data_IF_185989862125
#
_entry.id   IF_185989862125
#
_cell.length_a   1.000
_cell.length_b   1.000
_cell.length_c   1.000
_cell.angle_alpha   90.00
_cell.angle_beta   90.00
_cell.angle_gamma   90.00
#
_symmetry.space_group_name_H-M   'P 1'
#
loop_
_entity.id
_entity.type
_entity.pdbx_description
1 polymer ?
#
# COMPACT_ATOMS: atom_id res chain seq x y z
N UNK A 1 24.36 -41.62 -14.97
CA UNK A 1 23.92 -41.29 -16.22
C UNK A 1 23.74 -39.96 -16.44
N UNK A 2 24.16 -38.98 -17.00
CA UNK A 2 24.77 -37.52 -17.80
C UNK A 2 23.36 -37.49 -18.57
N UNK A 3 22.69 -36.05 -18.36
CA UNK A 3 21.96 -35.77 -19.21
C UNK A 3 22.31 -34.29 -18.98
N UNK A 4 22.64 -33.86 -20.01
CA UNK A 4 22.91 -32.13 -20.40
C UNK A 4 21.65 -31.23 -20.34
N UNK A 5 21.41 -29.94 -20.14
CA UNK A 5 21.09 -28.56 -20.18
C UNK A 5 20.78 -28.81 -21.72
N UNK A 6 19.57 -28.34 -22.30
CA UNK A 6 19.74 -26.75 -23.12
C UNK A 6 19.27 -25.55 -21.94
N UNK A 7 19.91 -24.28 -22.09
CA UNK A 7 19.82 -23.24 -21.57
C UNK A 7 18.68 -22.77 -22.23
N UNK A 8 17.75 -21.82 -22.00
CA UNK A 8 16.87 -21.08 -23.00
C UNK A 8 16.46 -19.50 -22.49
N UNK A 9 17.89 -18.65 -23.08
CA UNK A 9 17.95 -17.44 -23.21
C UNK A 9 16.73 -16.23 -22.44
N UNK A 10 17.77 -15.79 -21.82
CA UNK A 10 17.00 -14.13 -21.58
C UNK A 10 16.90 -13.15 -21.74
N UNK A 11 16.08 -12.62 -22.88
CA UNK A 11 16.10 -11.23 -23.65
C UNK A 11 16.05 -9.91 -22.26
N UNK A 12 17.36 -9.75 -22.17
CA UNK A 12 17.04 -7.96 -21.42
C UNK A 12 17.15 -7.40 -22.51
N UNK A 13 16.25 -6.56 -22.63
CA UNK A 13 16.42 -5.29 -23.55
C UNK A 13 17.07 -4.52 -23.37
N UNK A 14 18.13 -4.19 -22.85
CA UNK A 14 19.06 -2.76 -22.50
C UNK A 14 19.44 -1.80 -23.67
N UNK A 15 18.91 -0.20 -23.46
CA UNK A 15 18.55 0.44 -24.65
C UNK A 15 20.18 0.95 -24.58
N UNK A 16 21.60 0.69 -24.99
CA UNK A 16 22.26 1.53 -25.81
C UNK A 16 22.14 2.30 -25.69
N UNK A 17 22.50 3.95 -25.69
CA UNK A 17 23.02 4.70 -25.75
C UNK A 17 24.24 4.95 -26.11
N UNK A 18 24.91 4.73 -27.71
CA UNK A 18 26.42 5.38 -27.87
C UNK A 18 25.95 6.28 -28.75
N UNK A 19 26.65 7.37 -27.86
CA UNK A 19 27.30 8.50 -28.22
C UNK A 19 28.78 8.43 -28.95
N UNK A 20 28.54 9.00 -30.15
CA UNK A 20 30.30 8.73 -30.44
C UNK A 20 30.71 9.77 -31.02
N UNK A 21 32.07 10.11 -30.71
CA UNK A 21 32.63 11.97 -30.79
C UNK A 21 33.62 11.82 -32.12
N UNK A 22 33.63 13.24 -32.22
CA UNK A 22 34.66 13.58 -32.82
C UNK A 22 36.02 13.19 -32.86
N UNK A 23 37.16 12.74 -33.48
CA UNK A 23 38.09 13.78 -33.54
C UNK A 23 38.35 13.32 -35.79
N UNK A 24 39.08 13.93 -36.75
CA UNK A 24 40.08 14.77 -36.73
C UNK A 24 41.22 14.19 -37.06
N UNK A 25 41.87 15.29 -38.52
CA UNK A 25 42.73 14.57 -39.19
C UNK A 25 42.94 14.39 -40.71
N UNK A 26 43.71 15.72 -41.72
CA UNK A 26 44.20 16.06 -42.74
C UNK A 26 44.21 14.99 -43.70
N UNK A 27 45.04 15.84 -44.64
CA UNK A 27 45.35 16.95 -45.65
C UNK A 27 45.36 16.62 -46.75
N UNK A 28 45.15 18.38 -47.49
CA UNK A 28 46.23 18.53 -49.07
C UNK A 28 45.79 19.53 -49.40
N UNK A 29 46.91 20.67 -49.71
CA UNK A 29 46.86 22.05 -50.80
C UNK A 29 47.79 21.82 -51.51
N UNK A 30 47.78 22.20 -53.20
CA UNK A 30 47.68 23.95 -53.13
C UNK A 30 46.70 23.82 -54.56
N UNK A 31 46.55 25.20 -55.47
CA UNK A 31 47.36 26.17 -55.65
C UNK A 31 46.67 27.15 -56.41
N UNK A 32 46.96 28.87 -56.26
CA UNK A 32 47.48 29.61 -57.36
C UNK A 32 46.36 31.00 -56.88
N UNK A 33 46.38 32.32 -55.67
CA UNK A 33 47.30 33.27 -56.04
C UNK A 33 46.05 34.36 -57.12
N UNK A 34 45.23 35.50 -56.67
CA UNK A 34 45.97 36.68 -55.65
C UNK A 34 45.20 37.99 -57.06
N UNK A 35 45.30 39.20 -57.30
CA UNK A 35 44.53 40.09 -55.69
C UNK A 35 43.12 40.14 -55.75
N UNK A 36 42.59 41.03 -54.84
CA UNK A 36 42.39 42.22 -54.44
C UNK A 36 41.48 42.94 -55.21
N UNK A 37 40.22 43.10 -55.01
CA UNK A 37 39.40 44.57 -53.79
C UNK A 37 38.26 44.09 -53.47
N UNK A 38 37.89 45.03 -52.70
CA UNK A 38 36.97 45.03 -51.45
C UNK A 38 35.57 45.79 -51.76
N UNK A 39 34.61 45.62 -51.89
CA UNK A 39 33.39 46.31 -51.55
C UNK A 39 32.41 45.60 -50.30
N UNK A 40 32.21 46.57 -49.30
CA UNK A 40 31.51 46.52 -48.30
C UNK A 40 30.24 47.49 -48.14
N UNK A 41 28.93 47.42 -47.52
CA UNK A 41 27.86 46.16 -47.15
C UNK A 41 26.94 46.47 -48.05
N UNK A 42 25.94 45.48 -48.04
CA UNK A 42 24.25 45.50 -47.62
C UNK A 42 24.03 44.63 -46.80
N UNK A 43 22.72 45.52 -46.08
CA UNK A 43 22.62 44.47 -44.88
C UNK A 43 21.38 43.31 -45.00
N UNK A 44 21.00 42.29 -46.21
CA UNK A 44 20.43 41.76 -46.76
C UNK A 44 20.71 40.27 -46.57
N UNK A 45 22.45 40.39 -46.53
CA UNK A 45 23.07 39.09 -46.45
C UNK A 45 22.50 38.20 -44.98
N UNK A 46 22.60 39.05 -43.86
CA UNK A 46 21.89 38.39 -42.48
C UNK A 46 20.77 37.27 -42.52
N UNK A 47 19.80 38.00 -43.24
CA UNK A 47 18.34 37.52 -43.33
C UNK A 47 18.70 36.23 -44.42
N UNK A 48 19.22 36.66 -44.90
CA UNK A 48 18.96 35.29 -46.16
C UNK A 48 20.23 33.85 -45.78
N UNK A 49 20.35 33.80 -44.28
CA UNK A 49 21.05 32.57 -43.78
C UNK A 49 20.06 31.88 -42.85
N UNK A 50 19.16 33.11 -42.18
CA UNK A 50 18.37 32.35 -41.12
C UNK A 50 16.74 31.88 -41.74
N UNK A 51 16.95 31.40 -42.87
CA UNK A 51 15.66 31.01 -43.77
C UNK A 51 15.72 29.80 -44.67
N UNK A 52 16.94 28.74 -43.85
CA UNK A 52 17.04 27.71 -44.77
C UNK A 52 17.49 26.41 -43.38
N UNK A 53 16.30 25.81 -42.37
CA UNK A 53 16.54 24.37 -42.40
C UNK A 53 14.73 24.08 -41.99
N UNK A 54 13.63 24.59 -42.53
CA UNK A 54 12.43 24.10 -42.71
C UNK A 54 11.79 23.70 -43.66
N UNK A 55 13.04 22.48 -44.17
CA UNK A 55 12.51 21.35 -44.78
C UNK A 55 11.47 20.36 -44.54
N UNK A 56 10.00 21.01 -45.13
CA UNK A 56 8.76 20.61 -45.40
C UNK A 56 8.72 18.91 -45.23
N UNK A 57 9.24 18.31 -44.09
CA UNK A 57 8.97 16.82 -44.26
C UNK A 57 7.31 15.99 -43.41
N UNK A 58 6.60 16.74 -44.63
CA UNK A 58 5.26 16.62 -45.40
C UNK A 58 5.02 15.79 -46.83
N UNK A 59 5.88 15.72 -48.10
CA UNK A 59 5.69 15.75 -49.04
C UNK A 59 5.65 14.16 -49.72
N UNK A 60 4.03 13.88 -49.13
CA UNK A 60 3.80 12.21 -49.71
C UNK A 60 2.79 12.15 -48.35
N UNK A 61 2.68 12.51 -47.50
CA UNK A 61 1.49 12.37 -46.39
C UNK A 61 0.03 12.09 -47.36
N UNK A 62 -0.38 10.89 -47.37
CA UNK A 62 -1.67 10.59 -47.88
C UNK A 62 -2.43 11.79 -46.90
N UNK A 63 -3.71 12.04 -48.18
CA UNK A 63 -4.94 12.93 -46.94
C UNK A 63 -5.30 12.07 -46.03
N UNK A 64 -5.59 10.94 -46.77
CA UNK A 64 -6.18 9.80 -45.92
C UNK A 64 -5.50 9.61 -44.54
N UNK A 65 -4.32 9.12 -44.44
CA UNK A 65 -3.27 9.27 -43.72
C UNK A 65 -3.18 9.76 -42.61
N UNK A 66 -3.33 11.75 -42.97
CA UNK A 66 -3.67 12.91 -41.98
C UNK A 66 -5.08 12.76 -41.39
N UNK A 67 -6.00 12.67 -41.94
CA UNK A 67 -7.03 12.13 -41.43
C UNK A 67 -7.43 10.97 -40.39
N UNK A 68 -6.77 9.65 -40.81
CA UNK A 68 -6.68 8.65 -39.73
C UNK A 68 -5.92 9.10 -38.17
N UNK A 69 -4.77 9.65 -38.51
CA UNK A 69 -3.72 10.07 -37.83
C UNK A 69 -4.64 10.94 -36.67
N UNK A 70 -5.78 11.92 -37.29
CA UNK A 70 -6.00 13.07 -36.48
C UNK A 70 -7.18 12.50 -35.78
N UNK A 71 -8.16 11.66 -36.18
CA UNK A 71 -8.84 10.56 -35.52
C UNK A 71 -8.50 9.83 -34.83
N UNK A 72 -7.35 9.09 -34.95
CA UNK A 72 -6.57 8.17 -33.52
C UNK A 72 -6.55 9.52 -32.19
N UNK A 73 -6.14 10.37 -32.37
CA UNK A 73 -5.74 11.23 -31.56
C UNK A 73 -6.92 11.84 -30.79
N UNK A 74 -8.16 12.52 -31.66
CA UNK A 74 -9.31 12.30 -30.99
C UNK A 74 -9.84 11.14 -29.96
N UNK A 75 -9.80 10.21 -30.50
CA UNK A 75 -10.42 9.18 -29.75
C UNK A 75 -9.07 9.06 -28.37
N UNK A 76 -7.87 9.08 -28.33
CA UNK A 76 -7.13 9.35 -27.18
C UNK A 76 -7.79 10.32 -26.54
N UNK A 77 -7.52 11.35 -27.16
CA UNK A 77 -8.15 12.56 -26.08
C UNK A 77 -9.69 12.14 -25.21
N UNK A 78 -10.49 11.99 -26.23
CA UNK A 78 -11.87 11.64 -25.83
C UNK A 78 -11.42 10.21 -24.54
N UNK A 79 -10.96 8.91 -25.35
CA UNK A 79 -10.73 8.76 -23.85
C UNK A 79 -10.06 9.07 -22.58
N UNK A 80 -9.00 10.16 -22.69
CA UNK A 80 -8.10 10.47 -21.50
C UNK A 80 -9.30 11.35 -20.46
N UNK A 81 -9.98 12.07 -21.26
CA UNK A 81 -11.38 13.36 -21.27
C UNK A 81 -11.99 12.33 -20.38
N UNK A 82 -12.65 11.15 -20.76
CA UNK A 82 -13.28 10.21 -20.05
C UNK A 82 -13.09 9.68 -19.01
N UNK A 83 -11.48 8.87 -18.59
CA UNK A 83 -10.52 8.82 -18.27
C UNK A 83 -10.49 10.06 -16.68
N UNK A 84 -10.53 11.27 -16.81
CA UNK A 84 -10.28 12.31 -16.12
C UNK A 84 -11.28 12.64 -15.86
N UNK A 85 -12.72 13.01 -16.16
CA UNK A 85 -14.06 13.24 -15.77
C UNK A 85 -15.19 12.58 -15.21
N UNK A 86 -14.69 10.46 -15.20
CA UNK A 86 -15.17 9.88 -14.64
C UNK A 86 -14.43 9.14 -13.42
N UNK A 87 -13.97 9.79 -12.42
CA UNK A 87 -13.61 9.19 -11.31
C UNK A 87 -15.24 8.61 -10.92
N UNK A 88 -15.54 7.64 -11.09
CA UNK A 88 -16.91 6.87 -10.86
C UNK A 88 -16.19 5.64 -10.88
N UNK A 89 -15.22 5.21 -10.11
CA UNK A 89 -15.32 4.20 -8.80
C UNK A 89 -16.61 4.19 -8.52
N UNK A 90 -17.36 2.95 -8.92
CA UNK A 90 -18.65 2.62 -8.12
C UNK A 90 -18.29 2.02 -7.11
N UNK A 91 -18.93 2.57 -6.30
CA UNK A 91 -18.98 2.03 -4.70
C UNK A 91 -20.11 1.07 -4.78
N UNK A 92 -20.02 -0.33 -4.36
CA UNK A 92 -21.37 -1.02 -4.20
C UNK A 92 -21.65 -0.78 -2.70
N UNK A 93 -23.03 -0.54 -2.85
CA UNK A 93 -23.27 -0.38 -1.52
C UNK A 93 -23.71 -0.90 -0.71
N UNK A 94 -22.51 -2.24 -0.44
CA UNK A 94 -22.12 -2.63 0.91
C UNK A 94 -20.36 -2.53 1.38
N UNK A 95 -19.78 -1.69 0.18
CA UNK A 95 -18.55 -1.07 0.12
C UNK A 95 -18.83 0.28 0.89
N UNK A 96 -19.93 0.73 0.49
CA UNK A 96 -19.99 2.59 1.27
C UNK A 96 -20.56 2.28 3.06
N UNK A 97 -19.86 3.66 3.23
CA UNK A 97 -20.04 3.69 4.60
C UNK A 97 -20.15 4.99 5.18
N UNK A 98 -20.79 5.54 5.95
CA UNK A 98 -21.00 6.32 6.58
C UNK A 98 -20.12 6.80 7.58
N UNK A 99 -18.89 7.78 7.57
CA UNK A 99 -18.40 8.18 8.78
C UNK A 99 -18.79 9.06 9.97
N UNK A 100 -19.99 9.88 9.60
CA UNK A 100 -20.36 10.49 11.18
C UNK A 100 -21.27 8.94 11.45
N UNK A 101 -21.73 7.85 11.52
CA UNK A 101 -22.27 6.64 11.79
C UNK A 101 -21.49 6.20 12.73
N UNK A 102 -19.87 5.98 12.33
CA UNK A 102 -18.75 5.41 12.94
C UNK A 102 -18.47 6.45 14.37
N UNK A 103 -18.25 7.52 13.87
CA UNK A 103 -17.37 8.67 14.92
C UNK A 103 -18.53 8.37 16.26
N UNK A 104 -19.94 8.82 15.75
CA UNK A 104 -21.09 8.45 16.87
C UNK A 104 -21.47 7.15 17.55
N UNK A 105 -20.24 6.36 16.88
CA UNK A 105 -21.14 4.72 17.36
C UNK A 105 -20.67 4.25 18.27
N UNK A 106 -21.58 3.08 18.50
CA UNK A 106 -21.13 2.31 19.89
C UNK A 106 -19.79 1.91 19.92
N UNK A 107 -19.25 1.50 21.36
CA UNK A 107 -18.23 1.26 21.69
C UNK A 107 -17.86 -0.20 22.04
N UNK A 108 -17.76 -1.07 21.50
CA UNK A 108 -17.04 -2.95 21.41
C UNK A 108 -15.37 -3.02 21.95
N UNK A 109 -15.07 -2.87 23.44
CA UNK A 109 -14.38 -3.58 23.96
C UNK A 109 -13.81 -4.76 23.87
N UNK A 110 -12.96 -5.45 23.44
CA UNK A 110 -12.38 -6.63 23.56
C UNK A 110 -11.10 -6.74 24.44
N UNK A 111 -10.97 -8.00 25.09
CA UNK A 111 -9.92 -8.42 26.00
C UNK A 111 -9.49 -10.00 25.35
N UNK A 112 -8.28 -9.96 24.59
CA UNK A 112 -7.52 -10.84 23.66
C UNK A 112 -6.44 -11.75 24.99
N UNK A 113 -6.63 -13.04 24.40
CA UNK A 113 -5.10 -13.68 24.94
C UNK A 113 -4.38 -14.33 23.67
N UNK A 114 -3.01 -14.36 23.52
CA UNK A 114 -2.27 -15.03 22.43
C UNK A 114 -0.82 -15.57 23.63
N UNK A 115 -0.61 -16.94 22.74
CA UNK A 115 0.42 -17.54 23.47
C UNK A 115 1.78 -17.02 22.09
N UNK A 116 2.84 -17.17 22.73
CA UNK A 116 4.19 -16.62 21.79
C UNK A 116 4.96 -17.49 21.81
N UNK A 117 5.68 -17.93 20.85
CA UNK A 117 7.06 -19.35 21.15
C UNK A 117 8.04 -18.08 21.07
N UNK A 118 8.41 -17.97 22.13
CA UNK A 118 10.43 -16.73 22.18
C UNK A 118 11.06 -17.88 23.22
N UNK A 119 12.12 -17.39 22.76
CA UNK A 119 13.30 -18.35 23.79
C UNK A 119 13.58 -17.75 25.09
N UNK A 120 13.22 -16.92 25.62
CA UNK A 120 13.25 -16.52 27.31
C UNK A 120 13.84 -15.13 26.92
N UNK A 121 12.78 -14.05 26.85
CA UNK A 121 12.75 -12.36 26.74
C UNK A 121 13.61 -12.46 28.61
N UNK A 122 14.70 -11.73 28.32
CA UNK A 122 15.20 -11.18 29.48
C UNK A 122 14.51 -9.50 30.05
N UNK A 123 14.45 -8.92 31.12
CA UNK A 123 13.62 -8.31 31.75
C UNK A 123 13.31 -7.31 30.63
N UNK A 124 14.64 -6.59 30.46
CA UNK A 124 14.60 -5.09 29.86
C UNK A 124 13.67 -4.99 28.39
N UNK A 125 13.54 -6.65 27.73
CA UNK A 125 12.60 -6.95 26.24
C UNK A 125 11.23 -6.75 26.13
N UNK A 126 10.57 -6.43 27.27
CA UNK A 126 9.00 -6.03 26.97
C UNK A 126 8.90 -5.05 26.31
N UNK A 127 9.65 -3.81 26.14
CA UNK A 127 9.24 -2.47 25.89
C UNK A 127 9.51 -2.61 24.35
N UNK A 128 10.26 -3.30 23.82
CA UNK A 128 10.42 -3.85 22.25
C UNK A 128 9.61 -5.06 22.00
N UNK A 129 9.17 -5.40 22.34
CA UNK A 129 8.16 -6.85 22.31
C UNK A 129 6.66 -6.45 21.98
N UNK A 130 6.61 -5.68 23.36
CA UNK A 130 5.31 -4.71 23.74
C UNK A 130 4.52 -4.32 22.39
N UNK A 131 5.93 -2.97 21.86
CA UNK A 131 5.59 -2.30 20.82
C UNK A 131 5.63 -2.59 19.40
N UNK A 132 6.55 -4.07 19.32
CA UNK A 132 5.80 -4.88 17.80
C UNK A 132 4.98 -5.77 18.12
N UNK A 133 4.20 -5.95 19.31
CA UNK A 133 2.87 -6.37 19.44
C UNK A 133 1.37 -5.56 19.20
N UNK A 134 1.78 -4.31 19.79
CA UNK A 134 0.68 -3.06 19.39
C UNK A 134 1.03 -2.95 18.22
N UNK A 135 1.78 -2.65 17.46
CA UNK A 135 2.16 -1.71 16.02
C UNK A 135 1.43 -3.34 15.14
N UNK A 136 1.94 -4.73 15.59
CA UNK A 136 1.30 -5.61 14.49
C UNK A 136 -0.20 -5.80 14.72
N UNK A 137 -1.10 -5.73 15.60
CA UNK A 137 -2.19 -5.50 16.25
C UNK A 137 -2.67 -4.53 15.72
N UNK A 138 -2.11 -3.11 15.44
CA UNK A 138 -2.96 -2.17 15.09
C UNK A 138 -3.35 -2.28 13.52
N UNK A 139 -1.54 -2.58 12.70
CA UNK A 139 -1.99 -3.41 11.40
C UNK A 139 -3.07 -3.90 10.91
N UNK A 140 -3.24 -5.20 11.89
CA UNK A 140 -4.04 -6.25 11.47
C UNK A 140 -5.64 -6.01 11.30
N UNK A 141 -5.42 -4.85 12.10
CA UNK A 141 -7.35 -4.61 12.57
C UNK A 141 -7.37 -2.78 11.73
N UNK A 142 -6.51 -2.22 11.79
CA UNK A 142 -6.55 -0.97 10.84
C UNK A 142 -6.84 -1.10 9.10
N UNK A 143 -5.47 -2.40 8.92
CA UNK A 143 -5.54 -2.65 7.05
C UNK A 143 -6.47 -3.03 6.97
N UNK A 144 -7.14 -4.23 7.66
CA UNK A 144 -8.44 -5.17 7.64
C UNK A 144 -9.72 -4.53 6.35
N UNK A 145 -9.83 -4.86 5.25
CA UNK A 145 -11.03 -3.95 4.36
C UNK A 145 -12.78 -4.87 5.54
N UNK A 146 -12.48 -5.16 6.05
CA UNK A 146 -13.78 -5.52 6.94
C UNK A 146 -13.66 -4.84 8.36
N UNK A 147 -12.44 -4.73 8.98
CA UNK A 147 -12.52 -4.14 10.41
C UNK A 147 -12.10 -2.87 10.43
N UNK A 148 -11.31 -2.20 9.33
CA UNK A 148 -10.27 -1.29 9.63
C UNK A 148 -11.22 -0.06 9.74
N UNK A 149 -12.49 -0.06 8.92
CA UNK A 149 -13.06 1.65 9.22
C UNK A 149 -14.35 1.31 10.25
N UNK A 150 -13.78 0.02 11.25
CA UNK A 150 -14.51 0.59 12.60
C UNK A 150 -13.18 0.35 13.70
N UNK A 151 -12.22 0.27 13.66
CA UNK A 151 -11.64 -0.01 14.15
C UNK A 151 -10.84 1.56 15.18
N UNK A 152 -10.47 1.31 16.40
CA UNK A 152 -10.42 2.02 17.19
C UNK A 152 -8.63 2.40 17.38
N UNK A 153 -8.84 1.29 18.22
CA UNK A 153 -7.18 1.46 18.59
C UNK A 153 -6.35 -0.36 19.73
N UNK A 154 -5.53 -0.18 19.55
CA UNK A 154 -5.21 -1.55 20.28
C UNK A 154 -4.14 -1.32 20.97
N UNK A 155 -4.19 -2.33 22.64
CA UNK A 155 -3.01 -2.20 23.50
C UNK A 155 -2.66 -3.35 23.81
N UNK A 156 -1.06 -3.37 24.41
CA UNK A 156 -0.56 -4.44 24.72
C UNK A 156 -0.79 -4.55 26.48
N UNK A 157 -1.55 -5.31 26.94
CA UNK A 157 -2.02 -4.91 28.74
C UNK A 157 -0.33 -5.33 29.40
N UNK A 158 -0.19 -6.50 29.05
CA UNK A 158 0.61 -7.57 29.93
C UNK A 158 1.36 -8.74 28.64
N UNK A 159 2.60 -9.32 29.49
CA UNK A 159 3.08 -10.16 28.44
C UNK A 159 3.35 -11.35 29.67
N UNK A 160 3.13 -12.50 29.86
CA UNK A 160 3.34 -13.49 30.87
C UNK A 160 4.63 -14.38 31.01
N UNK A 161 5.77 -14.20 31.64
CA UNK A 161 6.46 -15.54 31.59
C UNK A 161 6.26 -16.61 31.59
N UNK A 162 5.71 -17.39 32.82
CA UNK A 162 5.51 -18.28 32.84
C UNK A 162 4.98 -19.43 31.78
N UNK A 163 3.82 -18.75 31.18
CA UNK A 163 3.18 -19.51 29.67
C UNK A 163 3.87 -18.48 28.45
N UNK A 164 4.48 -17.71 28.46
CA UNK A 164 4.59 -17.05 27.37
C UNK A 164 3.01 -16.25 26.41
N UNK A 165 2.58 -15.88 27.79
CA UNK A 165 0.90 -15.53 26.69
C UNK A 165 1.05 -13.82 27.07
N UNK A 166 0.77 -13.11 25.88
CA UNK A 166 0.53 -12.28 25.97
C UNK A 166 -1.27 -11.57 25.95
N UNK A 167 -1.45 -10.44 27.03
CA UNK A 167 -3.09 -10.15 27.20
C UNK A 167 -2.95 -8.80 26.68
N UNK A 168 -3.66 -8.41 25.83
CA UNK A 168 -4.51 -7.45 25.29
C UNK A 168 -5.77 -6.97 25.02
N UNK A 169 -5.94 -5.68 24.60
CA UNK A 169 -7.54 -5.03 24.38
C UNK A 169 -7.67 -4.56 23.09
N UNK A 170 -8.80 -4.28 22.57
CA UNK A 170 -8.94 -4.10 20.96
C UNK A 170 -10.08 -2.94 21.38
N UNK A 171 -10.53 -1.77 20.82
CA UNK A 171 -11.43 -0.92 20.66
C UNK A 171 -11.86 -0.52 19.22
N UNK A 172 -13.60 -1.11 19.16
CA UNK A 172 -14.11 -0.86 18.19
C UNK A 172 -15.33 0.40 18.18
N UNK A 173 -15.58 1.14 17.19
CA UNK A 173 -16.72 1.88 17.11
C UNK A 173 -17.53 1.16 15.90
N UNK A 174 -18.50 1.14 16.01
CA UNK A 174 -19.59 0.09 15.21
C UNK A 174 -21.05 0.82 14.91
N UNK A 175 -21.86 0.89 13.93
CA UNK A 175 -22.96 1.54 13.73
C UNK A 175 -23.70 1.73 14.77
N UNK A 176 -24.23 2.79 14.93
CA UNK A 176 -25.19 3.29 16.35
C UNK A 176 -26.63 2.14 15.78
N UNK A 177 -26.75 1.69 14.54
CA UNK A 177 -28.25 0.79 13.84
C UNK A 177 -27.49 -0.43 14.17
N UNK A 178 -26.26 -1.24 14.57
CA UNK A 178 -26.00 -2.45 14.94
C UNK A 178 -27.37 -3.20 14.86
N UNK A 179 -27.43 -4.69 13.95
CA UNK A 179 -28.13 -5.45 13.64
C UNK A 179 -27.31 -6.52 14.94
N UNK A 180 -28.37 -7.64 15.23
CA UNK A 180 -27.76 -8.65 15.58
C UNK A 180 -27.03 -9.39 14.28
N UNK A 181 -27.33 -9.25 13.13
CA UNK A 181 -26.51 -10.16 12.01
C UNK A 181 -25.42 -8.78 11.76
N UNK A 182 -25.33 -8.09 11.98
CA UNK A 182 -23.96 -7.48 11.53
C UNK A 182 -23.18 -7.85 12.95
N UNK A 183 -23.13 -7.77 13.92
CA UNK A 183 -22.52 -8.38 15.38
C UNK A 183 -22.38 -9.99 15.19
N UNK A 184 -23.43 -10.62 14.62
CA UNK A 184 -23.04 -12.15 14.41
C UNK A 184 -21.63 -12.17 13.47
N UNK A 185 -21.70 -11.69 12.08
CA UNK A 185 -20.99 -11.73 11.02
C UNK A 185 -20.09 -10.68 10.72
N UNK A 186 -19.96 -9.95 10.99
CA UNK A 186 -18.94 -9.00 11.00
C UNK A 186 -17.93 -8.52 12.42
N UNK A 187 -19.01 -8.43 13.70
CA UNK A 187 -17.93 -8.00 14.97
C UNK A 187 -17.98 -9.12 15.72
N UNK A 188 -18.14 -10.00 15.56
CA UNK A 188 -18.25 -11.17 16.45
C UNK A 188 -16.62 -11.77 17.07
N UNK A 189 -16.61 -12.36 18.01
CA UNK A 189 -15.37 -12.89 18.34
C UNK A 189 -15.01 -13.62 17.95
N UNK A 190 -15.24 -14.52 17.25
CA UNK A 190 -14.90 -15.73 16.39
C UNK A 190 -14.36 -15.12 14.87
N UNK A 191 -14.73 -13.63 14.23
CA UNK A 191 -14.98 -13.07 13.20
C UNK A 191 -13.18 -12.39 13.67
N UNK A 192 -13.49 -11.69 14.46
CA UNK A 192 -11.84 -11.10 15.05
C UNK A 192 -10.73 -11.68 15.32
N UNK A 193 -10.94 -12.87 15.84
CA UNK A 193 -10.10 -14.03 16.01
C UNK A 193 -9.31 -14.35 14.98
N UNK A 194 -10.43 -14.82 14.25
CA UNK A 194 -9.92 -15.62 12.57
C UNK A 194 -9.09 -14.45 11.62
N UNK A 195 -9.27 -12.90 11.83
CA UNK A 195 -8.83 -12.08 10.92
C UNK A 195 -7.17 -12.37 11.75
N UNK A 196 -7.09 -12.51 13.21
CA UNK A 196 -5.79 -12.36 13.29
C UNK A 196 -4.93 -13.53 13.47
N UNK A 197 -5.87 -14.40 13.44
CA UNK A 197 -4.95 -15.74 13.18
C UNK A 197 -5.15 -16.12 11.47
N UNK A 198 -5.54 -15.44 11.01
CA UNK A 198 -5.08 -15.07 9.28
C UNK A 198 -4.02 -14.42 9.04
N UNK A 199 -3.61 -13.53 9.33
CA UNK A 199 -2.56 -12.54 9.12
C UNK A 199 -1.05 -13.47 10.63
N UNK A 200 -1.51 -14.51 10.83
CA UNK A 200 -0.24 -14.79 11.52
C UNK A 200 -0.21 -16.25 10.57
N UNK A 201 -1.25 -16.60 10.00
CA UNK A 201 -0.86 -17.70 8.78
C UNK A 201 0.18 -16.92 7.72
N UNK A 202 -0.43 -16.12 7.18
CA UNK A 202 -0.18 -15.21 5.89
C UNK A 202 1.28 -14.70 5.98
N UNK A 203 1.90 -14.01 7.17
CA UNK A 203 2.92 -13.79 7.50
C UNK A 203 4.31 -15.14 8.04
N UNK A 204 4.71 -15.65 7.42
CA UNK A 204 5.78 -16.85 7.79
C UNK A 204 6.73 -15.95 8.07
N UNK A 205 7.52 -16.52 9.31
CA UNK A 205 8.52 -16.30 10.29
C UNK A 205 8.72 -14.50 10.01
N UNK A 206 8.67 -13.71 11.25
CA UNK A 206 8.59 -12.65 11.14
C UNK A 206 10.28 -11.87 10.53
N UNK A 207 10.28 -11.40 9.83
CA UNK A 207 11.59 -10.95 8.83
C UNK A 207 11.33 -9.49 9.64
N UNK A 208 12.81 -9.45 10.43
CA UNK A 208 13.64 -7.86 10.44
C UNK A 208 12.84 -7.55 11.68
N UNK A 209 12.81 -7.87 12.62
CA UNK A 209 13.10 -8.01 14.26
C UNK A 209 13.83 -8.50 15.19
N UNK A 210 14.84 -8.20 15.24
CA UNK A 210 16.31 -9.04 16.38
C UNK A 210 15.64 -8.75 17.18
N UNK A 211 14.69 -8.84 18.07
CA UNK A 211 14.83 -9.22 19.36
C UNK A 211 15.80 -10.06 19.99
N UNK A 212 16.96 -9.58 20.28
CA UNK A 212 18.18 -10.18 20.74
C UNK A 212 17.53 -11.24 21.86
N UNK A 213 17.50 -12.93 21.29
CA UNK A 213 17.17 -13.79 22.38
C UNK A 213 16.22 -14.83 21.60
N UNK A 214 15.23 -13.81 21.37
CA UNK A 214 14.14 -14.64 19.99
C UNK A 214 13.86 -14.05 18.75
N UNK A 215 14.75 -14.62 18.48
CA UNK A 215 15.25 -14.90 16.83
C UNK A 215 14.49 -15.28 15.91
N UNK A 216 13.63 -16.51 16.54
CA UNK A 216 12.23 -17.10 15.86
C UNK A 216 11.17 -16.80 16.34
N UNK A 217 10.50 -15.49 16.56
CA UNK A 217 9.37 -14.92 17.45
C UNK A 217 8.32 -15.63 16.61
N UNK A 218 7.36 -16.76 17.08
CA UNK A 218 6.28 -16.88 16.53
C UNK A 218 4.94 -16.91 17.48
N UNK A 219 4.19 -16.55 17.06
CA UNK A 219 2.73 -16.61 17.53
C UNK A 219 1.65 -17.73 17.17
N UNK A 220 0.86 -18.10 18.58
CA UNK A 220 0.10 -19.43 17.90
C UNK A 220 -0.94 -18.87 17.87
N UNK A 221 -1.48 -19.31 16.50
CA UNK A 221 -2.99 -18.77 16.33
C UNK A 221 -3.80 -19.81 16.59
N UNK A 222 -3.16 -20.88 17.24
CA UNK A 222 -4.89 -21.88 17.61
C UNK A 222 -4.93 -20.90 19.18
N UNK A 223 -3.94 -20.64 19.72
CA UNK A 223 -3.91 -19.73 21.19
C UNK A 223 -4.84 -18.65 21.76
N UNK A 224 -5.50 -18.26 20.69
CA UNK A 224 -6.42 -17.09 20.57
C UNK A 224 -7.28 -17.22 21.31
N UNK A 225 -8.15 -15.92 22.20
CA UNK A 225 -8.96 -16.42 22.64
C UNK A 225 -9.39 -14.80 22.98
N UNK A 226 -10.79 -14.21 22.66
CA UNK A 226 -11.44 -13.31 23.05
C UNK A 226 -12.53 -13.12 23.90
N UNK A 227 -12.48 -11.80 24.65
CA UNK A 227 -13.88 -12.01 25.68
C UNK A 227 -14.24 -10.66 25.39
N UNK A 228 -15.75 -10.08 25.03
CA UNK A 228 -16.47 -8.65 24.98
C UNK A 228 -15.70 -8.35 26.55
N UNK A 229 -15.24 -6.73 26.64
CA UNK A 229 -15.73 -5.88 28.01
C UNK A 229 -16.84 -5.77 27.80
N UNK A 230 -18.00 -6.67 28.65
CA UNK A 230 -18.89 -5.76 28.80
C UNK A 230 -18.82 -4.47 30.37
N UNK A 231 -19.75 -3.90 29.50
CA UNK A 231 -19.85 -2.58 30.16
C UNK A 231 -20.73 -3.01 31.73
N UNK A 232 -20.15 -2.58 32.71
CA UNK A 232 -20.49 -3.33 33.89
C UNK A 232 -22.13 -2.70 34.04
N UNK A 233 -23.12 -3.61 33.52
CA UNK A 233 -24.74 -3.69 33.89
C UNK A 233 -24.87 -4.27 35.48
N UNK A 234 -25.43 -2.91 35.79
CA UNK A 234 -25.98 -2.97 37.28
C UNK A 234 -26.39 -4.57 37.76
N UNK A 235 -25.71 -4.94 38.44
CA UNK A 235 -26.60 -6.92 38.93
C UNK A 235 -27.68 -6.17 39.58
N UNK A 236 -28.68 -6.67 39.42
CA UNK A 236 -29.63 -7.13 40.87
C UNK A 236 -29.34 -7.14 42.13
N UNK A 237 -29.80 -5.89 42.82
CA UNK A 237 -29.80 -6.03 44.81
C UNK A 237 -30.83 -7.36 44.80
N UNK A 238 -29.82 -8.23 45.51
CA UNK A 238 -30.56 -9.25 45.95
C UNK A 238 -31.60 -9.02 47.49
N UNK A 239 -32.96 -8.92 46.60
CA UNK A 239 -34.06 -8.06 47.13
C UNK A 239 -33.99 -8.74 49.46
N UNK A 240 -34.13 -7.92 49.96
CA UNK A 240 -33.96 -7.67 51.30
C UNK A 240 -35.31 -8.27 51.82
N UNK A 241 -35.60 -9.34 52.32
CA UNK A 241 -36.60 -10.41 52.57
C UNK A 241 -36.59 -9.66 54.22
N UNK A 242 -37.52 -9.07 54.94
CA UNK A 242 -37.89 -8.42 56.15
C UNK A 242 -38.74 -9.74 56.31
N UNK A 243 -38.44 -10.46 57.49
CA UNK A 243 -39.46 -11.77 57.96
C UNK A 243 -39.81 -11.16 58.90
N UNK A 244 -41.11 -10.86 59.48
CA UNK A 244 -41.75 -10.23 60.44
C UNK A 244 -42.24 -11.61 61.36
N UNK A 245 -41.44 -11.72 62.09
CA UNK A 245 -41.80 -13.15 63.49
C UNK A 245 -43.19 -12.27 64.04
N UNK A 246 -43.91 -12.96 64.20
CA UNK A 246 -45.16 -13.18 65.07
C UNK A 246 -45.78 -14.58 65.72
#
# INVERSE_FOLDING_TARGET
MNGNLPLQDTETIALQIVGEGREAGEDSVPTSNEPLQPQVPTPDQEKAKLKSCSKTICWKCKLWMVAAVSIFFLIIIVTILILFFSPVVYIDEDEYWDPDSIANGNHHNFSGMLRIHCAAPSDWKYDLLSEYLHKRLTDVYSDSPALGRYFISAEVISISEENSTVSYHLWFSVPSDETEEFMKYRMSKNFLMNVLRQDIYDKEETEGVDISGCTNMTLDPTSISLKQLQAASQQDEPGVSCWISR
#
